data_IF_866591229659
#
_entry.id   IF_866591229659
#
_cell.length_a   1.000
_cell.length_b   1.000
_cell.length_c   1.000
_cell.angle_alpha   90.00
_cell.angle_beta   90.00
_cell.angle_gamma   90.00
#
_symmetry.space_group_name_H-M   'P 1'
#
loop_
_entity.id
_entity.type
_entity.pdbx_description
1 polymer ?
#
# COMPACT_ATOMS: atom_id res chain seq x y z
N UNK A 1 11.66 -4.50 -3.78
CA UNK A 1 10.40 -3.82 -3.14
C UNK A 1 10.23 -2.73 -4.19
N UNK A 2 9.04 -3.77 -4.19
CA UNK A 2 7.97 -2.80 -5.46
C UNK A 2 6.96 -1.67 -4.93
N UNK A 3 6.95 -0.29 -5.38
CA UNK A 3 6.22 0.81 -5.31
C UNK A 3 5.59 1.35 -6.35
N UNK A 4 4.03 1.44 -6.09
CA UNK A 4 3.26 2.44 -7.20
C UNK A 4 4.12 3.76 -7.31
N UNK A 5 4.11 4.25 -8.49
CA UNK A 5 4.70 5.83 -9.00
C UNK A 5 3.82 7.17 -8.44
N UNK A 6 2.80 6.75 -8.00
CA UNK A 6 1.55 7.41 -7.93
C UNK A 6 1.60 7.62 -6.04
N UNK A 7 2.04 6.92 -5.47
CA UNK A 7 2.00 7.24 -4.01
C UNK A 7 3.21 8.49 -3.96
N UNK A 8 2.68 9.84 -3.83
CA UNK A 8 2.80 11.32 -4.09
C UNK A 8 3.95 11.73 -2.56
N UNK A 9 3.38 11.18 -1.42
CA UNK A 9 3.97 11.20 0.04
C UNK A 9 5.02 10.67 0.40
N UNK A 10 5.15 9.79 -0.22
CA UNK A 10 6.05 8.34 0.09
C UNK A 10 6.98 9.02 0.43
N UNK A 11 8.17 8.48 1.84
CA UNK A 11 9.53 8.76 1.99
C UNK A 11 10.04 7.64 2.79
N UNK A 12 11.24 7.74 3.20
CA UNK A 12 12.02 6.62 3.39
C UNK A 12 11.27 5.81 4.99
N UNK A 13 11.19 6.12 5.58
CA UNK A 13 10.62 6.07 7.02
C UNK A 13 9.43 5.83 7.05
N UNK A 14 8.01 5.68 5.63
CA UNK A 14 7.46 4.85 5.38
C UNK A 14 7.83 3.24 4.73
N UNK A 15 8.79 3.28 4.44
CA UNK A 15 9.36 2.30 3.65
C UNK A 15 9.89 1.49 4.34
N UNK A 16 10.34 2.00 5.70
CA UNK A 16 11.65 0.97 6.63
C UNK A 16 10.03 0.54 7.22
N UNK A 17 9.40 1.23 7.50
CA UNK A 17 7.88 0.30 8.24
C UNK A 17 7.26 -0.52 7.53
N UNK A 18 6.99 0.23 6.28
CA UNK A 18 6.67 -1.47 5.08
C UNK A 18 7.99 -2.79 5.18
N UNK A 19 9.00 -2.73 4.91
CA UNK A 19 9.50 -3.50 5.00
C UNK A 19 9.98 -4.26 6.07
N UNK A 20 9.71 -3.49 6.96
CA UNK A 20 9.71 -4.55 8.61
C UNK A 20 9.00 -5.80 8.78
N UNK A 21 7.46 -5.33 8.15
CA UNK A 21 6.32 -6.38 8.18
C UNK A 21 6.99 -7.30 7.19
N UNK A 22 8.05 -7.61 6.79
CA UNK A 22 8.09 -8.24 5.89
C UNK A 22 8.90 -9.95 6.69
N UNK A 23 7.96 -11.19 6.59
CA UNK A 23 8.08 -12.07 7.32
C UNK A 23 9.23 -12.71 6.95
N UNK A 24 10.22 -13.14 7.60
CA UNK A 24 11.55 -14.25 7.44
C UNK A 24 10.89 -15.32 6.36
N UNK A 25 11.59 -15.92 5.52
CA UNK A 25 11.25 -16.96 4.67
C UNK A 25 10.10 -16.51 3.92
N UNK A 26 8.91 -15.67 3.75
CA UNK A 26 8.42 -15.27 3.02
C UNK A 26 8.80 -14.52 1.82
N UNK A 27 8.25 -15.01 0.72
CA UNK A 27 8.64 -14.90 -0.85
C UNK A 27 7.76 -13.32 -0.95
N UNK A 28 6.95 -13.11 -0.93
CA UNK A 28 5.70 -11.87 -0.87
C UNK A 28 5.20 -12.01 0.40
N UNK A 29 5.26 -9.88 0.27
CA UNK A 29 4.23 -9.10 1.37
C UNK A 29 4.09 -8.10 0.74
N UNK A 30 2.59 -8.04 0.73
CA UNK A 30 1.39 -6.88 -0.15
C UNK A 30 1.15 -6.07 1.42
N UNK A 31 1.15 -5.16 0.95
CA UNK A 31 1.30 -3.85 2.20
C UNK A 31 -0.32 -3.67 1.93
N UNK A 32 -1.04 -3.44 2.94
CA UNK A 32 -2.53 -3.30 2.50
C UNK A 32 -2.98 -2.44 3.70
N UNK A 33 -4.07 -1.53 3.60
CA UNK A 33 -4.34 -0.94 4.58
C UNK A 33 -5.85 -1.24 5.03
N UNK A 34 -6.39 -0.34 6.19
CA UNK A 34 -7.47 -0.83 6.83
C UNK A 34 -8.35 0.28 5.63
N UNK A 35 -9.69 -0.25 4.76
CA UNK A 35 -10.80 0.33 4.30
C UNK A 35 -11.22 1.63 5.41
N UNK A 36 -11.38 1.20 6.63
CA UNK A 36 -11.41 2.21 7.64
C UNK A 36 -10.84 3.62 7.68
N UNK A 37 -9.35 2.66 7.85
CA UNK A 37 -8.31 4.33 7.92
C UNK A 37 -8.45 5.21 6.57
N UNK A 38 -8.27 4.36 5.22
CA UNK A 38 -8.40 4.78 3.67
C UNK A 38 -9.83 5.63 3.84
N UNK A 39 -10.85 5.41 4.01
CA UNK A 39 -12.15 6.17 3.93
C UNK A 39 -11.85 7.73 4.58
N UNK A 40 -11.18 7.10 6.02
CA UNK A 40 -10.71 8.83 6.84
C UNK A 40 -10.19 9.82 6.34
N UNK A 41 -9.04 9.23 5.96
CA UNK A 41 -8.48 10.30 4.53
C UNK A 41 -9.04 10.74 3.47
N UNK A 42 -10.16 10.19 3.59
CA UNK A 42 -11.38 10.46 2.16
C UNK A 42 -10.72 9.77 0.99
N UNK A 43 -10.26 8.66 1.33
CA UNK A 43 -9.97 8.05 -0.30
C UNK A 43 -11.47 7.31 -0.13
N UNK A 44 -11.09 6.73 -1.76
CA UNK A 44 -12.19 6.01 -2.50
C UNK A 44 -11.64 4.47 -2.97
N UNK A 45 -10.68 3.04 -2.27
CA UNK A 45 -10.06 2.18 -2.53
C UNK A 45 -11.77 1.55 -3.71
N UNK A 46 -11.14 0.74 -4.24
CA UNK A 46 -12.11 -0.16 -5.15
C UNK A 46 -11.56 -2.19 -5.58
N UNK A 47 -10.82 -1.98 -4.36
CA UNK A 47 -10.66 -3.40 -4.35
C UNK A 47 -9.66 -4.44 -2.96
N UNK A 48 -10.59 -5.06 -2.53
CA UNK A 48 -10.38 -5.50 -1.15
C UNK A 48 -9.86 -6.75 -1.02
N UNK A 49 -9.40 -7.52 0.58
CA UNK A 49 -9.08 -8.25 0.78
C UNK A 49 -9.44 -8.39 2.10
N UNK A 50 -9.61 -9.68 3.11
CA UNK A 50 -9.93 -9.61 4.33
C UNK A 50 -8.69 -9.88 4.94
N UNK A 51 -8.03 -9.76 5.96
CA UNK A 51 -7.05 -9.66 6.71
C UNK A 51 -7.32 -9.83 8.08
N UNK A 52 -7.19 -11.00 8.81
CA UNK A 52 -7.78 -10.95 10.63
C UNK A 52 -9.00 -10.45 11.11
N UNK A 53 -9.84 -9.99 9.95
CA UNK A 53 -11.21 -9.88 9.88
C UNK A 53 -11.48 -8.37 9.82
N UNK A 54 -10.22 -7.35 9.11
CA UNK A 54 -10.49 -6.36 9.03
C UNK A 54 -10.80 -6.46 7.32
N UNK A 55 -11.71 -5.49 6.92
CA UNK A 55 -11.82 -5.13 5.05
C UNK A 55 -10.70 -4.20 5.07
N UNK A 56 -9.38 -4.46 4.04
CA UNK A 56 -8.47 -3.90 3.67
C UNK A 56 -8.33 -3.92 2.54
N UNK A 57 -7.79 -2.33 1.94
CA UNK A 57 -7.19 -2.14 0.54
C UNK A 57 -6.19 -2.41 0.20
N UNK A 58 -5.62 -2.47 -0.95
CA UNK A 58 -4.51 -2.67 -1.36
C UNK A 58 -3.80 -1.46 -1.37
N UNK A 59 -2.84 -1.41 -1.23
CA UNK A 59 -1.58 0.07 -1.25
C UNK A 59 -0.86 -0.13 -2.57
N UNK A 60 -0.69 -1.46 -3.48
CA UNK A 60 0.24 -1.49 -4.50
C UNK A 60 1.40 -1.71 -4.08
N UNK A 61 1.94 -1.47 -2.73
CA UNK A 61 3.28 -1.65 -2.22
C UNK A 61 3.99 -3.51 -1.83
N UNK A 62 4.65 -3.53 -2.15
CA UNK A 62 5.45 -5.03 -1.78
C UNK A 62 6.40 -5.32 -1.67
N UNK A 63 6.78 -6.06 -0.60
CA UNK A 63 8.15 -6.72 -0.47
C UNK A 63 8.36 -7.77 -0.96
N UNK A 64 9.56 -7.95 -1.80
CA UNK A 64 9.54 -9.38 -2.45
C UNK A 64 10.71 -9.68 -2.44
N UNK A 65 11.00 -10.83 -2.01
CA UNK A 65 12.50 -11.76 -1.61
C UNK A 65 12.48 -12.40 -3.00
N UNK A 66 13.07 -11.91 -4.37
CA UNK A 66 13.33 -12.64 -4.96
C UNK A 66 14.12 -13.52 -5.47
N UNK A 67 14.49 -14.12 -4.85
CA UNK A 67 15.60 -15.47 -4.36
C UNK A 67 14.56 -16.34 -4.11
N UNK A 68 13.37 -16.51 -3.39
CA UNK A 68 12.48 -17.06 -2.81
C UNK A 68 10.80 -17.40 -4.08
N UNK A 69 11.40 -15.92 -4.72
CA UNK A 69 9.84 -16.27 -5.38
C UNK A 69 10.45 -17.31 -7.00
N UNK A 70 10.67 -18.05 -7.16
CA UNK A 70 10.54 -18.65 -8.44
C UNK A 70 9.55 -18.22 -9.61
N UNK A 71 10.07 -18.10 -11.12
CA UNK A 71 9.86 -17.71 -12.09
C UNK A 71 8.70 -18.53 -12.44
N UNK A 72 8.02 -18.16 -12.76
CA UNK A 72 6.35 -18.72 -13.59
C UNK A 72 5.92 -19.64 -12.28
N UNK A 73 6.18 -20.18 -11.01
CA UNK A 73 5.57 -20.37 -10.22
C UNK A 73 4.30 -19.91 -9.29
N UNK A 74 3.48 -20.27 -8.95
CA UNK A 74 2.73 -19.76 -7.99
C UNK A 74 3.20 -19.28 -6.91
N UNK A 75 3.44 -18.23 -6.44
CA UNK A 75 3.86 -17.39 -4.90
C UNK A 75 2.69 -16.90 -3.99
N UNK A 76 2.96 -17.70 -2.36
CA UNK A 76 1.82 -16.89 -1.84
C UNK A 76 2.04 -15.61 -1.27
N UNK A 77 1.26 -14.97 -1.56
CA UNK A 77 1.19 -13.28 -0.80
C UNK A 77 0.90 -13.34 0.05
N UNK A 78 1.34 -12.95 1.44
CA UNK A 78 0.96 -12.40 2.49
C UNK A 78 0.57 -10.76 2.89
N UNK A 79 -0.45 -10.90 3.45
CA UNK A 79 -0.77 -9.35 3.29
C UNK A 79 -0.47 -8.85 4.62
N UNK A 80 -0.14 -7.73 5.14
CA UNK A 80 0.73 -7.29 6.32
C UNK A 80 -0.43 -5.92 5.85
N UNK A 81 -1.22 -5.81 7.46
CA UNK A 81 -1.51 -4.41 7.71
C UNK A 81 -0.25 -3.03 7.72
N UNK A 82 -0.83 -1.91 7.10
CA UNK A 82 0.11 -1.02 7.88
C UNK A 82 -0.76 0.61 7.23
N UNK A 83 -1.35 1.08 8.01
CA UNK A 83 -2.38 2.57 7.93
C UNK A 83 -1.21 3.47 8.49
N UNK A 84 -0.79 3.68 7.20
CA UNK A 84 -0.03 5.34 6.88
C UNK A 84 -0.28 5.83 5.47
N UNK A 85 -0.41 6.93 5.85
CA UNK A 85 -1.18 7.84 4.82
C UNK A 85 -0.35 8.14 3.85
N UNK A 86 1.06 8.03 3.66
CA UNK A 86 2.02 8.09 2.81
C UNK A 86 2.13 6.76 1.67
N UNK A 87 1.47 5.64 2.15
CA UNK A 87 1.26 4.39 1.67
C UNK A 87 0.27 4.56 0.80
N UNK A 88 -1.14 4.45 1.26
CA UNK A 88 -3.31 4.61 1.56
C UNK A 88 -3.02 5.16 0.61
N UNK A 89 -2.26 6.58 -0.15
CA UNK A 89 -2.90 7.46 -0.70
C UNK A 89 -1.89 7.52 -1.70
N UNK A 90 -2.41 7.04 -3.03
CA UNK A 90 -2.59 7.82 -4.25
C UNK A 90 -2.83 8.59 -5.61
N UNK A 91 -2.10 9.14 -6.01
CA UNK A 91 -2.35 10.41 -6.84
C UNK A 91 -3.05 10.23 -7.81
N UNK A 92 -4.21 10.09 -8.55
CA UNK A 92 -4.57 9.48 -9.72
C UNK A 92 -5.33 10.85 -10.34
N UNK A 93 -5.63 11.52 -9.46
CA UNK A 93 -7.39 12.19 -10.11
C UNK A 93 -6.58 13.85 -9.13
N UNK A 94 -7.22 14.98 -9.71
CA UNK A 94 -6.90 16.00 -8.90
C UNK A 94 -7.72 15.96 -7.68
N UNK A 95 -8.81 15.61 -7.69
CA UNK A 95 -9.17 15.40 -6.10
C UNK A 95 -7.99 14.31 -5.02
N UNK A 96 -7.33 13.47 -5.63
CA UNK A 96 -6.15 12.45 -4.94
C UNK A 96 -5.35 13.45 -4.66
N UNK A 97 -4.55 14.50 -5.55
CA UNK A 97 -3.85 15.37 -5.57
C UNK A 97 -4.33 17.11 -4.20
N UNK A 98 -5.45 17.38 -4.23
CA UNK A 98 -6.25 18.06 -3.50
C UNK A 98 -6.22 17.24 -2.14
N UNK A 99 -6.41 16.16 -2.14
CA UNK A 99 -6.49 15.19 -0.62
C UNK A 99 -4.99 15.02 -0.16
N UNK A 100 -4.21 14.89 -0.75
CA UNK A 100 -2.45 14.69 -0.72
C UNK A 100 -2.18 16.19 0.00
N UNK A 101 -2.39 17.04 -0.71
CA UNK A 101 -1.45 18.18 -0.61
C UNK A 101 -2.69 19.65 0.24
N UNK A 102 -3.62 19.08 0.06
CA UNK A 102 -4.48 20.33 0.90
C UNK A 102 -4.94 21.64 -0.51
N UNK A 103 -4.57 21.23 -1.43
CA UNK A 103 -5.03 22.48 -2.32
C UNK A 103 -6.13 22.60 -3.05
N UNK A 104 -7.01 23.61 -2.85
CA UNK A 104 -8.14 23.70 -3.78
C UNK A 104 -8.29 24.31 -5.44
N UNK A 105 -6.87 24.59 -5.22
CA UNK A 105 -6.68 25.11 -7.32
C UNK A 105 -5.30 24.01 -7.56
N UNK A 106 -6.31 23.76 -8.42
CA UNK A 106 -5.53 22.77 -9.69
C UNK A 106 -5.26 23.77 -11.11
N UNK A 107 -3.78 23.64 -11.35
CA UNK A 107 -4.15 24.53 -12.47
C UNK A 107 -5.09 23.60 -13.82
#
# INVERSE_FOLDING_TARGET
>A
MVVPGDLALLDAEALRRAAALHRDGGAWTAIVSTRRYAESLGARPSFFASVDGAECCYTGVSVVAASLARAGGAVREDLRILDDRRICLGVNTPRDYALAFGSTDVP
#
